data_IF_422120867680
#
_entry.id   IF_422120867680
#
_cell.length_a   1.000
_cell.length_b   1.000
_cell.length_c   1.000
_cell.angle_alpha   90.00
_cell.angle_beta   90.00
_cell.angle_gamma   90.00
#
_symmetry.space_group_name_H-M   'P 1'
#
loop_
_entity.id
_entity.type
_entity.pdbx_description
1 polymer ?
#
# COMPACT_ATOMS: atom_id res chain seq x y z
N UNK A 1 6.87 8.12 13.03
CA UNK A 1 8.39 8.58 11.60
C UNK A 1 8.83 7.41 10.72
N UNK A 2 8.00 7.81 9.73
CA UNK A 2 8.41 6.82 8.88
C UNK A 2 9.25 7.71 7.68
N UNK A 3 10.95 7.45 7.94
CA UNK A 3 11.42 7.68 7.01
C UNK A 3 11.49 7.08 5.88
N UNK A 4 10.76 8.05 4.41
CA UNK A 4 11.62 7.21 3.16
C UNK A 4 13.04 7.46 3.01
N UNK A 5 13.22 6.59 2.90
CA UNK A 5 14.51 6.95 2.35
C UNK A 5 14.72 6.69 0.76
N UNK A 6 14.69 7.95 -0.21
CA UNK A 6 15.10 7.19 -1.26
C UNK A 6 16.53 7.33 -1.70
N UNK A 7 16.86 6.10 -1.66
CA UNK A 7 18.32 5.73 -2.53
C UNK A 7 18.39 5.46 -3.84
N UNK A 8 18.48 6.52 -4.59
CA UNK A 8 18.53 6.32 -5.92
C UNK A 8 20.23 5.21 -6.12
N UNK A 9 20.00 4.55 -7.12
CA UNK A 9 21.09 3.37 -7.00
C UNK A 9 21.44 3.80 -8.54
N UNK A 10 22.90 4.20 -8.32
CA UNK A 10 23.30 4.21 -9.83
C UNK A 10 23.54 3.20 -10.52
N UNK A 11 23.50 3.21 -12.03
CA UNK A 11 23.49 1.95 -13.03
C UNK A 11 24.65 1.40 -12.94
N UNK A 12 25.91 2.21 -11.78
CA UNK A 12 27.22 1.49 -11.92
C UNK A 12 27.48 0.50 -10.80
N UNK A 13 26.20 -0.49 -9.50
CA UNK A 13 26.62 -0.73 -8.97
C UNK A 13 25.90 -2.55 -9.64
N UNK A 14 25.72 -2.83 -10.86
CA UNK A 14 25.11 -3.68 -10.93
C UNK A 14 25.66 -4.98 -11.31
N UNK A 15 27.57 -4.49 -11.46
CA UNK A 15 28.03 -5.51 -11.78
C UNK A 15 29.07 -6.45 -11.02
N UNK A 16 28.31 -6.82 -9.60
CA UNK A 16 28.47 -7.34 -8.31
C UNK A 16 27.48 -8.67 -8.43
N UNK A 17 26.12 -8.80 -9.09
CA UNK A 17 25.28 -10.19 -8.91
C UNK A 17 25.64 -11.37 -9.42
N UNK A 18 25.46 -12.11 -8.49
CA UNK A 18 26.09 -13.75 -9.40
C UNK A 18 24.87 -13.74 -10.57
N UNK A 19 26.07 -14.28 -11.43
CA UNK A 19 25.52 -15.03 -12.27
C UNK A 19 24.18 -15.55 -12.41
N UNK A 20 23.11 -15.14 -13.35
CA UNK A 20 21.91 -16.15 -13.24
C UNK A 20 22.19 -17.88 -13.47
N UNK A 21 22.09 -18.49 -12.25
CA UNK A 21 22.24 -19.95 -12.96
C UNK A 21 21.42 -20.46 -14.16
N UNK A 22 22.10 -21.56 -14.95
CA UNK A 22 21.44 -21.68 -16.21
C UNK A 22 19.60 -22.24 -16.08
N UNK A 23 19.27 -21.95 -17.51
CA UNK A 23 17.74 -22.62 -17.89
C UNK A 23 17.36 -23.36 -17.58
N UNK A 24 18.15 -24.67 -17.06
CA UNK A 24 18.22 -25.68 -17.48
C UNK A 24 17.29 -26.36 -16.17
N UNK A 25 16.85 -25.49 -14.70
CA UNK A 25 15.81 -26.19 -13.84
C UNK A 25 14.91 -25.51 -13.86
N UNK A 26 14.08 -24.94 -14.56
CA UNK A 26 12.96 -24.53 -14.35
C UNK A 26 11.94 -25.90 -15.10
N UNK A 27 11.44 -26.70 -14.39
CA UNK A 27 10.44 -27.41 -14.61
C UNK A 27 9.27 -26.67 -14.97
N UNK A 28 8.88 -27.15 -16.47
CA UNK A 28 7.57 -26.19 -16.78
C UNK A 28 6.50 -27.03 -15.54
N UNK A 29 5.61 -25.85 -15.12
CA UNK A 29 4.71 -25.83 -14.38
C UNK A 29 3.07 -25.65 -14.70
N UNK A 30 3.02 -26.07 -16.47
CA UNK A 30 2.00 -25.72 -17.27
C UNK A 30 1.23 -27.01 -16.41
N UNK A 31 1.49 -27.90 -16.56
CA UNK A 31 1.18 -29.33 -15.96
C UNK A 31 0.37 -29.23 -14.69
N UNK A 32 0.67 -28.16 -13.58
CA UNK A 32 0.52 -27.80 -12.43
C UNK A 32 -1.02 -27.45 -12.18
N UNK A 33 -1.57 -26.36 -13.49
CA UNK A 33 -2.55 -25.85 -13.82
C UNK A 33 -3.52 -26.73 -14.34
N UNK A 34 -3.25 -27.46 -14.90
CA UNK A 34 -4.05 -28.83 -15.72
C UNK A 34 -5.32 -29.04 -15.25
N UNK A 35 -6.63 -28.66 -15.05
CA UNK A 35 -7.95 -28.99 -14.13
C UNK A 35 -7.99 -27.82 -13.48
N UNK A 36 -7.10 -26.52 -13.22
CA UNK A 36 -7.74 -25.52 -12.10
C UNK A 36 -8.52 -24.80 -13.17
N UNK A 37 -9.71 -24.29 -13.14
CA UNK A 37 -10.61 -23.71 -13.89
C UNK A 37 -11.01 -22.12 -13.35
N UNK A 38 -9.54 -21.34 -14.19
CA UNK A 38 -9.36 -19.85 -13.35
C UNK A 38 -9.57 -18.86 -14.29
N UNK A 39 -10.63 -18.22 -14.07
CA UNK A 39 -11.15 -16.62 -14.70
C UNK A 39 -10.43 -15.45 -15.47
N UNK A 40 -9.37 -15.66 -14.52
CA UNK A 40 -7.73 -15.03 -14.57
C UNK A 40 -6.63 -16.01 -15.62
N UNK A 41 -5.50 -15.02 -15.41
CA UNK A 41 -4.44 -15.84 -16.24
C UNK A 41 -3.67 -16.25 -15.86
N UNK A 42 -2.58 -16.81 -16.73
CA UNK A 42 -1.72 -17.10 -15.92
C UNK A 42 -0.21 -16.99 -17.18
N UNK A 43 1.16 -16.22 -16.10
CA UNK A 43 1.70 -16.13 -17.29
C UNK A 43 3.03 -16.68 -16.45
N UNK A 44 3.46 -17.86 -17.25
CA UNK A 44 5.45 -18.49 -16.68
C UNK A 44 6.11 -18.04 -16.89
N UNK A 45 7.19 -18.23 -16.52
CA UNK A 45 8.47 -17.01 -16.23
C UNK A 45 9.11 -17.14 -17.73
N UNK A 46 9.75 -16.34 -18.04
CA UNK A 46 10.28 -15.67 -19.21
C UNK A 46 9.99 -14.14 -19.99
N UNK A 47 8.88 -13.44 -19.52
CA UNK A 47 8.51 -12.54 -19.95
C UNK A 47 9.09 -11.56 -18.76
N UNK A 48 9.24 -10.57 -19.64
CA UNK A 48 10.03 -9.33 -18.23
C UNK A 48 8.65 -8.70 -17.74
N UNK A 49 8.09 -9.65 -16.74
CA UNK A 49 7.28 -8.74 -15.68
C UNK A 49 7.87 -8.11 -14.38
N UNK A 50 7.25 -6.78 -14.39
CA UNK A 50 8.31 -6.10 -13.29
C UNK A 50 7.95 -6.98 -11.65
N UNK A 51 7.42 -8.04 -11.75
CA UNK A 51 6.83 -8.71 -10.54
C UNK A 51 8.12 -9.09 -9.62
N UNK A 52 9.13 -9.15 -10.33
CA UNK A 52 10.47 -9.83 -9.43
C UNK A 52 11.24 -8.63 -9.31
N UNK A 53 10.81 -7.45 -8.74
CA UNK A 53 11.65 -6.48 -8.48
C UNK A 53 10.77 -5.85 -7.04
N UNK A 54 11.22 -5.73 -6.16
CA UNK A 54 10.39 -4.73 -5.43
C UNK A 54 10.88 -3.22 -5.41
N UNK A 55 9.99 -2.02 -4.88
CA UNK A 55 9.79 -0.61 -4.82
C UNK A 55 11.07 -0.31 -4.96
N UNK A 56 12.32 -0.71 -4.02
CA UNK A 56 13.10 -0.16 -3.57
C UNK A 56 14.52 -0.50 -4.37
N UNK A 57 14.27 -1.84 -5.23
CA UNK A 57 15.56 -2.12 -6.13
C UNK A 57 16.38 -3.08 -5.64
N UNK A 58 15.99 -3.30 -4.08
CA UNK A 58 16.84 -3.85 -3.30
C UNK A 58 16.61 -5.42 -3.45
N UNK A 59 15.84 -5.84 -3.62
CA UNK A 59 15.23 -7.02 -3.76
C UNK A 59 14.91 -7.27 -5.04
N UNK A 60 15.66 -8.76 -5.30
CA UNK A 60 15.74 -9.38 -6.51
C UNK A 60 15.24 -10.32 -6.91
N UNK A 61 13.89 -10.78 -7.47
CA UNK A 61 13.11 -12.59 -7.72
C UNK A 61 12.87 -13.04 -8.91
N UNK A 62 12.84 -14.27 -9.35
CA UNK A 62 12.32 -14.97 -10.24
C UNK A 62 11.24 -15.90 -9.91
N UNK A 63 9.97 -15.12 -9.83
CA UNK A 63 8.89 -15.69 -10.13
C UNK A 63 8.46 -16.93 -11.16
N UNK A 64 8.08 -17.80 -10.35
CA UNK A 64 7.98 -19.55 -11.54
C UNK A 64 6.60 -18.93 -12.22
N UNK A 65 5.60 -18.25 -12.14
CA UNK A 65 4.49 -17.43 -12.40
C UNK A 65 3.96 -16.35 -12.06
N UNK A 66 3.47 -15.42 -13.10
CA UNK A 66 2.64 -14.65 -12.57
C UNK A 66 1.03 -15.01 -12.72
N UNK A 67 0.10 -14.64 -11.81
CA UNK A 67 -1.13 -15.23 -12.09
C UNK A 67 -1.73 -13.59 -11.87
N UNK A 68 -2.73 -13.54 -12.64
CA UNK A 68 -3.71 -12.53 -12.51
C UNK A 68 -4.94 -13.02 -12.40
N UNK A 69 -5.67 -13.29 -11.00
CA UNK A 69 -6.78 -13.66 -10.69
C UNK A 69 -7.78 -12.63 -11.22
N UNK A 70 -9.26 -13.05 -11.92
CA UNK A 70 -10.14 -11.96 -11.65
C UNK A 70 -10.90 -11.53 -10.62
N UNK A 71 -11.14 -12.78 -9.41
CA UNK A 71 -11.93 -13.02 -8.41
C UNK A 71 -10.98 -13.37 -7.49
N UNK A 72 -11.68 -13.36 -5.60
CA UNK A 72 -11.40 -14.38 -4.82
C UNK A 72 -11.36 -15.58 -5.20
N UNK A 73 -12.00 -16.33 -5.84
CA UNK A 73 -12.15 -17.44 -6.19
C UNK A 73 -10.72 -18.24 -6.88
N UNK A 74 -10.57 -17.60 -7.82
CA UNK A 74 -9.20 -17.75 -8.35
C UNK A 74 -8.06 -17.41 -7.51
N UNK A 75 -8.04 -16.52 -6.13
CA UNK A 75 -7.02 -16.27 -5.38
C UNK A 75 -6.64 -17.61 -4.73
N UNK A 76 -8.01 -18.07 -4.09
CA UNK A 76 -8.51 -19.00 -3.09
C UNK A 76 -7.54 -20.66 -3.73
N UNK A 77 -8.11 -21.25 -5.52
CA UNK A 77 -7.58 -21.91 -6.36
C UNK A 77 -6.16 -21.74 -6.35
N UNK A 78 -5.69 -21.26 -6.50
CA UNK A 78 -3.97 -20.48 -6.97
C UNK A 78 -3.44 -21.25 -5.17
N UNK A 79 -3.47 -20.56 -4.21
CA UNK A 79 -3.31 -20.99 -2.99
C UNK A 79 -3.57 -22.44 -2.99
N UNK A 80 -4.68 -22.84 -2.57
CA UNK A 80 -5.18 -24.29 -2.45
C UNK A 80 -4.53 -25.10 -3.55
N UNK A 81 -3.55 -24.78 -5.02
CA UNK A 81 -3.02 -25.38 -5.47
C UNK A 81 -1.33 -25.71 -4.99
N UNK A 82 -1.18 -24.09 -4.65
CA UNK A 82 0.02 -24.18 -4.11
C UNK A 82 0.58 -25.00 -2.55
N UNK A 83 -0.56 -25.06 -1.55
CA UNK A 83 -0.23 -25.53 -0.67
C UNK A 83 -0.37 -27.22 -0.21
N UNK A 84 -0.74 -27.73 -1.55
CA UNK A 84 -0.52 -29.21 -1.77
C UNK A 84 1.15 -29.58 -2.37
N UNK A 85 1.54 -28.73 -2.48
CA UNK A 85 3.63 -28.38 -3.13
C UNK A 85 3.87 -27.98 -1.87
N UNK A 86 5.17 -28.58 -1.16
CA UNK A 86 6.02 -27.99 -0.40
C UNK A 86 7.16 -27.41 -0.89
N UNK A 87 6.80 -27.46 -2.06
CA UNK A 87 8.28 -25.99 -2.44
C UNK A 87 7.55 -24.96 -2.59
N UNK A 88 6.51 -24.89 -3.10
CA UNK A 88 6.18 -23.88 -3.47
C UNK A 88 5.41 -22.88 -3.42
N UNK A 89 5.68 -21.51 -3.09
CA UNK A 89 5.62 -19.73 -2.37
C UNK A 89 4.68 -19.39 -2.69
N UNK A 90 3.46 -18.73 -2.15
CA UNK A 90 2.87 -17.63 -2.99
C UNK A 90 3.13 -16.35 -2.58
N UNK A 91 3.21 -15.69 -3.03
CA UNK A 91 2.55 -13.92 -2.57
C UNK A 91 2.19 -13.10 -3.41
N UNK A 92 0.81 -12.19 -2.39
CA UNK A 92 0.37 -11.50 -2.39
C UNK A 92 0.97 -9.87 -3.09
N UNK A 93 0.76 -9.61 -4.40
CA UNK A 93 1.70 -8.11 -4.84
C UNK A 93 0.33 -7.27 -5.27
N UNK A 94 0.41 -6.31 -4.68
CA UNK A 94 -0.26 -4.75 -4.90
C UNK A 94 0.18 -4.05 -6.10
N UNK A 95 0.36 -2.83 -6.03
CA UNK A 95 1.29 -2.49 -6.63
C UNK A 95 3.15 -2.34 -6.46
N UNK A 96 3.50 -3.32 -5.55
CA UNK A 96 4.85 -3.36 -5.73
C UNK A 96 5.50 -2.55 -4.85
N UNK A 97 4.63 -1.89 -3.54
CA UNK A 97 5.58 -0.86 -3.23
C UNK A 97 6.13 -1.44 -1.75
N UNK A 98 6.51 -3.15 -1.61
CA UNK A 98 7.39 -3.19 -0.73
C UNK A 98 8.92 -2.89 -0.93
N UNK A 99 9.18 -2.95 0.10
CA UNK A 99 11.16 -2.72 0.35
C UNK A 99 11.99 -3.30 0.41
N UNK A 100 11.39 -4.82 1.07
CA UNK A 100 12.36 -5.81 1.62
C UNK A 100 11.94 -7.66 0.72
N UNK A 101 11.51 -7.43 -0.19
CA UNK A 101 10.67 -8.07 -1.58
C UNK A 101 9.40 -8.75 -0.72
N UNK A 102 8.74 -8.50 0.12
CA UNK A 102 7.26 -9.04 0.97
C UNK A 102 6.25 -9.46 -0.32
N UNK A 103 6.34 -8.54 -1.49
CA UNK A 103 5.51 -9.01 -2.44
C UNK A 103 6.05 -9.71 -3.57
N UNK A 104 6.58 -10.63 -3.57
CA UNK A 104 7.68 -11.50 -3.94
C UNK A 104 8.08 -13.30 -3.89
N UNK A 105 7.98 -13.80 -4.67
CA UNK A 105 8.12 -14.91 -4.13
C UNK A 105 9.03 -15.85 -5.27
N UNK A 106 10.42 -15.96 -4.88
CA UNK A 106 11.63 -16.28 -5.19
C UNK A 106 11.40 -18.45 -5.83
N UNK A 107 11.09 -18.34 -7.17
CA UNK A 107 10.66 -20.03 -7.83
C UNK A 107 9.20 -20.14 -7.29
N UNK A 108 8.62 -19.06 -6.65
CA UNK A 108 7.11 -19.15 -6.32
C UNK A 108 6.12 -18.64 -7.36
N UNK A 109 4.47 -18.37 -6.81
CA UNK A 109 3.78 -17.77 -7.69
C UNK A 109 3.56 -16.47 -7.13
N UNK A 110 3.27 -15.40 -7.96
CA UNK A 110 2.99 -14.13 -7.70
C UNK A 110 1.96 -13.63 -8.54
N UNK A 111 0.86 -13.46 -7.09
CA UNK A 111 -0.54 -12.72 -7.50
C UNK A 111 -0.63 -11.54 -7.94
N UNK A 112 -1.07 -11.14 -9.13
CA UNK A 112 -1.63 -9.26 -9.16
C UNK A 112 -2.69 -9.09 -8.70
N UNK A 113 -2.94 -8.50 -7.44
CA UNK A 113 -4.39 -8.25 -6.95
C UNK A 113 -5.09 -7.57 -7.68
N UNK A 114 -4.13 -6.36 -8.52
CA UNK A 114 -4.53 -5.34 -9.19
C UNK A 114 -5.70 -5.51 -9.85
N UNK A 115 -5.67 -6.95 -10.62
CA UNK A 115 -6.38 -7.81 -11.43
C UNK A 115 -8.07 -8.08 -11.15
N UNK A 116 -8.02 -8.35 -10.06
CA UNK A 116 -9.71 -8.66 -8.95
C UNK A 116 -10.25 -6.91 -9.25
N UNK A 117 -11.76 -7.78 -10.24
CA UNK A 117 -12.41 -6.84 -10.39
C UNK A 117 -12.72 -5.62 -9.24
N UNK A 118 -12.49 -3.96 -9.45
CA UNK A 118 -12.30 -3.52 -8.65
C UNK A 118 -13.72 -3.11 -8.08
N UNK A 119 -14.08 -3.66 -6.89
CA UNK A 119 -15.42 -3.38 -6.65
C UNK A 119 -15.34 -2.08 -5.43
N UNK A 120 -15.78 -1.10 -5.53
CA UNK A 120 -16.16 0.22 -4.66
C UNK A 120 -17.48 0.44 -4.27
N UNK A 121 -18.08 -0.14 -3.36
CA UNK A 121 -19.01 -0.40 -3.13
C UNK A 121 -19.67 0.65 -1.70
N UNK A 122 -20.28 2.33 -2.06
CA UNK A 122 -20.46 3.12 -1.00
C UNK A 122 -21.81 2.70 -0.03
N UNK A 123 -22.17 2.46 0.97
CA UNK A 123 -23.33 2.72 1.85
C UNK A 123 -22.51 3.91 2.50
N UNK A 124 -23.51 4.98 1.93
CA UNK A 124 -23.76 6.97 2.77
C UNK A 124 -24.86 6.23 3.90
N UNK A 125 -25.83 5.34 4.18
CA UNK A 125 -26.35 5.41 5.40
C UNK A 125 -25.68 5.06 6.37
N UNK A 126 -24.53 3.69 6.19
CA UNK A 126 -23.96 3.43 7.45
C UNK A 126 -22.27 4.03 7.65
N UNK A 127 -22.11 4.91 6.42
CA UNK A 127 -20.65 5.97 6.08
C UNK A 127 -19.40 4.47 6.05
N UNK A 128 -19.76 3.91 5.07
CA UNK A 128 -18.56 2.42 4.91
C UNK A 128 -18.39 2.28 3.53
N UNK A 129 -17.54 1.40 3.29
CA UNK A 129 -17.44 1.33 1.91
C UNK A 129 -17.22 0.16 1.47
N UNK A 130 -17.43 -0.89 0.96
CA UNK A 130 -16.86 -2.44 0.64
C UNK A 130 -16.27 -1.95 -0.81
N UNK A 131 -14.40 -2.47 -0.31
CA UNK A 131 -13.70 -2.65 -1.54
C UNK A 131 -12.89 -3.18 -1.63
N UNK A 132 -12.26 -3.82 -2.84
CA UNK A 132 -11.94 -5.02 -3.28
C UNK A 132 -10.16 -4.97 -2.61
N UNK A 133 -9.36 -5.69 -2.05
CA UNK A 133 -8.02 -5.64 -1.92
C UNK A 133 -7.27 -5.47 -2.78
N UNK A 134 -7.34 -5.46 -4.27
CA UNK A 134 -6.46 -5.06 -4.80
C UNK A 134 -6.47 -3.56 -5.27
N UNK A 135 -7.75 -2.67 -5.09
CA UNK A 135 -8.11 -1.49 -5.16
C UNK A 135 -7.40 -0.52 -4.74
N UNK A 136 -6.66 0.39 -5.49
CA UNK A 136 -6.07 2.03 -4.80
C UNK A 136 -6.61 2.72 -4.08
N UNK A 137 -6.04 3.43 -3.18
CA UNK A 137 -6.85 4.23 -2.27
C UNK A 137 -6.80 5.44 -3.25
N UNK A 138 -6.55 5.47 -4.54
CA UNK A 138 -7.06 6.73 -5.19
C UNK A 138 -8.15 6.73 -5.39
N UNK A 139 -8.63 5.42 -6.18
CA UNK A 139 -9.84 5.09 -6.48
C UNK A 139 -11.42 4.82 -5.74
N UNK A 140 -10.32 4.47 -4.74
CA UNK A 140 -11.12 4.27 -3.25
C UNK A 140 -11.96 5.98 -2.97
N UNK A 141 -11.06 6.85 -3.07
CA UNK A 141 -11.18 8.38 -2.80
C UNK A 141 -12.06 8.93 -3.62
N UNK A 142 -11.58 8.93 -4.98
CA UNK A 142 -12.31 9.54 -6.19
C UNK A 142 -13.80 8.67 -5.54
N UNK A 143 -14.12 7.58 -5.63
CA UNK A 143 -15.17 7.22 -5.88
C UNK A 143 -16.47 7.41 -4.39
N UNK A 144 -15.44 7.45 -3.50
CA UNK A 144 -16.28 8.35 -2.17
C UNK A 144 -16.79 9.65 -2.26
N UNK A 145 -15.32 10.82 -2.66
CA UNK A 145 -15.87 11.96 -2.71
C UNK A 145 -16.40 12.41 -3.56
N UNK A 146 -16.52 12.12 -4.74
CA UNK A 146 -17.00 12.35 -6.22
C UNK A 146 -18.22 12.44 -6.23
N UNK A 147 -18.45 10.86 -5.82
CA UNK A 147 -20.12 10.19 -5.58
C UNK A 147 -20.76 10.50 -4.57
N UNK A 148 -20.46 10.78 -3.49
CA UNK A 148 -21.43 10.34 -2.01
C UNK A 148 -20.97 11.57 -1.09
N UNK A 149 -19.84 12.53 -1.38
CA UNK A 149 -18.91 13.66 -0.46
C UNK A 149 -18.61 13.12 0.58
N UNK A 150 -18.09 11.67 0.47
CA UNK A 150 -17.70 10.79 1.98
C UNK A 150 -16.24 10.64 1.64
N UNK A 151 -15.31 10.55 2.01
CA UNK A 151 -13.79 10.52 2.57
C UNK A 151 -13.73 9.01 3.01
N UNK A 152 -12.60 7.50 3.19
CA UNK A 152 -12.05 7.02 4.17
C UNK A 152 -11.71 8.25 5.91
N UNK A 153 -11.76 7.44 6.46
CA UNK A 153 -11.01 8.23 8.05
C UNK A 153 -9.50 8.29 8.25
N UNK A 154 -9.06 6.99 6.98
CA UNK A 154 -7.42 6.99 7.44
C UNK A 154 -7.67 6.22 6.21
N UNK A 155 -6.16 7.09 5.44
CA UNK A 155 -5.75 6.63 4.22
C UNK A 155 -3.97 6.48 3.84
N UNK A 156 -3.33 6.50 2.95
CA UNK A 156 -2.01 6.57 3.27
C UNK A 156 -2.15 7.93 2.71
N UNK A 157 -0.48 8.43 2.57
CA UNK A 157 0.13 9.79 1.99
C UNK A 157 -0.08 9.41 0.47
N UNK A 158 0.61 8.51 -0.03
CA UNK A 158 0.73 7.31 -1.22
C UNK A 158 -0.34 7.02 -1.83
N UNK A 159 -0.82 7.75 -2.58
CA UNK A 159 -2.37 6.89 -2.67
C UNK A 159 -2.26 5.92 -3.77
N UNK A 160 -1.40 5.77 -4.48
CA UNK A 160 -0.95 4.51 -5.27
C UNK A 160 -0.78 3.13 -4.68
N UNK A 161 -1.47 3.28 -3.42
CA UNK A 161 -1.02 1.51 -3.11
C UNK A 161 -2.69 1.11 -2.69
N UNK A 162 -2.63 -0.65 -2.86
CA UNK A 162 -3.86 -0.95 -2.77
C UNK A 162 -4.32 -1.47 -1.48
N UNK A 163 -5.26 -1.10 -0.97
CA UNK A 163 -6.42 -2.20 0.27
C UNK A 163 -5.31 -2.97 1.14
N UNK A 164 -5.83 -3.85 0.53
CA UNK A 164 -5.01 -5.18 0.83
C UNK A 164 -3.51 -4.75 1.09
N UNK A 165 -2.85 -4.57 0.39
CA UNK A 165 -1.56 -4.33 0.51
C UNK A 165 -1.14 -3.69 2.07
N UNK A 166 -2.08 -2.34 2.21
CA UNK A 166 -1.62 -1.18 3.71
C UNK A 166 -2.26 -1.88 4.72
N UNK A 167 -3.97 -2.23 4.26
CA UNK A 167 -3.69 -3.51 5.75
C UNK A 167 -2.74 -4.72 6.43
N UNK A 168 -2.49 -5.44 5.11
CA UNK A 168 -1.47 -6.07 5.74
C UNK A 168 -0.10 -5.60 6.68
N UNK A 169 0.34 -4.16 6.27
CA UNK A 169 1.21 -3.46 6.86
C UNK A 169 0.65 -2.51 7.78
N UNK A 170 -0.80 -2.69 8.50
CA UNK A 170 -1.59 -1.89 9.32
C UNK A 170 -1.60 -0.42 8.89
N UNK A 171 -1.06 0.45 7.60
CA UNK A 171 -1.61 1.58 7.13
C UNK A 171 -1.89 2.80 7.85
N UNK A 172 -0.12 3.27 8.21
CA UNK A 172 0.12 4.57 9.33
C UNK A 172 -0.45 5.75 7.91
N UNK A 173 -0.41 7.08 8.41
CA UNK A 173 -0.50 7.92 8.11
C UNK A 173 -0.37 9.08 8.72
N UNK A 174 -0.35 10.27 7.88
CA UNK A 174 -1.15 12.07 8.81
C UNK A 174 -1.98 12.09 9.73
N UNK A 175 -3.39 11.06 9.28
CA UNK A 175 -4.82 10.99 10.30
C UNK A 175 -4.12 10.27 11.20
N UNK A 176 -3.24 9.24 11.65
CA UNK A 176 -3.14 8.15 12.72
C UNK A 176 -3.48 8.29 14.00
N UNK A 177 -2.40 9.88 14.23
CA UNK A 177 -3.11 10.57 15.50
C UNK A 177 -4.37 10.97 15.90
N UNK A 178 -5.17 10.97 15.01
CA UNK A 178 -6.67 10.90 15.31
C UNK A 178 -7.43 9.98 15.09
N UNK A 179 -7.44 9.02 14.10
CA UNK A 179 -8.06 7.84 13.76
C UNK A 179 -7.56 6.53 13.71
N UNK A 180 -6.49 6.48 14.54
CA UNK A 180 -5.74 5.55 14.41
C UNK A 180 -5.11 4.86 13.00
N UNK A 181 -4.50 3.68 12.72
CA UNK A 181 -3.89 3.29 11.39
C UNK A 181 -5.22 2.82 11.20
N UNK A 182 -5.07 2.91 9.30
CA UNK A 182 -5.87 1.81 8.56
C UNK A 182 -6.54 0.78 8.99
N UNK A 183 -6.14 0.46 9.98
CA UNK A 183 -6.39 -1.35 10.39
C UNK A 183 -7.42 -1.24 11.48
N UNK A 184 -7.71 -0.16 12.35
CA UNK A 184 -8.47 0.80 12.88
C UNK A 184 -9.71 1.06 12.66
N UNK A 185 -9.86 0.87 11.39
CA UNK A 185 -11.10 1.66 10.69
C UNK A 185 -11.44 0.88 9.08
N UNK A 186 -11.03 -0.57 9.74
CA UNK A 186 -11.95 -1.29 8.94
C UNK A 186 -12.75 -2.43 10.19
N UNK A 187 -14.10 -2.69 9.46
CA UNK A 187 -15.02 -3.76 10.32
C UNK A 187 -15.37 -4.72 9.42
N UNK A 188 -14.60 -5.31 8.67
CA UNK A 188 -14.37 -6.60 8.15
C UNK A 188 -13.95 -6.93 6.65
N UNK A 189 -13.39 -8.22 6.60
CA UNK A 189 -12.51 -8.57 5.67
C UNK A 189 -13.42 -10.05 5.00
N UNK A 190 -13.06 -9.43 4.20
CA UNK A 190 -12.69 -11.31 3.10
C UNK A 190 -10.92 -11.50 2.89
N UNK A 191 -10.96 -12.50 3.44
CA UNK A 191 -9.77 -13.47 3.53
C UNK A 191 -9.59 -14.89 2.60
N UNK A 192 -8.58 -14.99 2.04
CA UNK A 192 -8.24 -16.89 1.85
C UNK A 192 -6.77 -16.70 2.23
N UNK A 193 -7.19 -17.83 3.08
CA UNK A 193 -6.29 -18.34 3.89
C UNK A 193 -5.06 -19.50 3.38
N UNK A 194 -3.98 -19.52 4.17
CA UNK A 194 -2.81 -20.59 3.52
C UNK A 194 -3.43 -21.93 3.12
N UNK A 195 -4.63 -22.39 3.51
CA UNK A 195 -5.41 -23.69 2.81
C UNK A 195 -6.41 -23.37 1.71
N UNK A 196 -6.06 -22.28 1.12
CA UNK A 196 -7.10 -21.68 -0.72
C UNK A 196 -8.81 -21.70 0.96
N UNK A 197 -8.94 -21.20 1.85
CA UNK A 197 -10.08 -21.51 2.03
C UNK A 197 -10.25 -19.78 2.22
N UNK A 198 -11.93 -19.73 2.43
CA UNK A 198 -12.22 -18.11 1.82
C UNK A 198 -13.20 -17.62 3.27
N UNK A 199 -12.88 -17.03 4.17
CA UNK A 199 -13.22 -16.69 5.13
C UNK A 199 -13.94 -14.79 5.44
N UNK A 200 -15.01 -14.82 5.55
CA UNK A 200 -15.54 -13.47 6.15
C UNK A 200 -14.69 -13.20 7.90
N UNK A 201 -14.82 -12.40 8.24
CA UNK A 201 -13.88 -12.49 9.36
C UNK A 201 -14.39 -10.47 9.74
N UNK A 202 -14.38 -10.49 11.00
CA UNK A 202 -14.70 -9.02 11.97
C UNK A 202 -14.55 -9.20 13.33
N UNK A 203 -14.43 -8.06 13.82
CA UNK A 203 -14.75 -8.13 15.66
C UNK A 203 -15.22 -9.29 16.41
N UNK A 204 -16.80 -9.31 15.37
CA UNK A 204 -17.53 -10.18 15.91
C UNK A 204 -17.84 -12.12 15.50
N UNK A 205 -17.02 -11.97 14.25
CA UNK A 205 -17.10 -13.03 13.58
C UNK A 205 -15.75 -13.21 12.94
N UNK A 206 -15.02 -14.26 13.20
CA UNK A 206 -13.86 -14.95 13.22
C UNK A 206 -12.61 -14.33 13.74
N UNK A 207 -13.02 -13.83 14.62
CA UNK A 207 -12.14 -12.14 15.41
C UNK A 207 -10.61 -13.06 15.46
N UNK A 208 -10.09 -13.80 16.04
CA UNK A 208 -8.98 -14.32 15.83
C UNK A 208 -8.11 -14.17 14.12
N UNK A 209 -8.82 -14.28 13.09
CA UNK A 209 -8.20 -13.91 11.79
C UNK A 209 -8.45 -12.70 11.62
N UNK A 210 -9.63 -11.89 11.94
CA UNK A 210 -9.54 -10.99 11.81
C UNK A 210 -8.12 -9.73 12.24
N UNK A 211 -8.09 -10.42 13.31
CA UNK A 211 -7.15 -9.30 14.05
C UNK A 211 -5.64 -9.79 13.75
N UNK A 212 -5.33 -11.37 13.65
CA UNK A 212 -4.15 -11.75 12.77
C UNK A 212 -3.91 -11.11 11.13
N UNK A 213 -4.33 -11.12 10.58
CA UNK A 213 -4.64 -10.58 9.42
C UNK A 213 -4.28 -9.03 9.16
N UNK A 214 -4.58 -8.35 9.81
CA UNK A 214 -4.98 -6.74 9.88
C UNK A 214 -3.21 -6.63 10.48
N UNK A 215 -2.13 -6.13 9.51
CA UNK A 215 -0.82 -5.77 9.81
C UNK A 215 -0.36 -6.87 10.32
N UNK A 216 -1.09 -8.34 9.54
CA UNK A 216 -0.01 -9.69 9.59
C UNK A 216 0.76 -9.67 8.53
N UNK A 217 1.06 -8.89 8.03
CA UNK A 217 2.32 -8.90 6.91
C UNK A 217 2.48 -9.97 5.85
N UNK A 218 0.92 -10.65 5.45
CA UNK A 218 0.20 -11.33 4.52
C UNK A 218 0.35 -12.91 5.32
N UNK A 219 0.88 -12.50 6.26
CA UNK A 219 1.34 -14.51 6.84
C UNK A 219 -0.07 -15.46 7.32
N UNK A 220 -0.91 -14.53 7.64
CA UNK A 220 -2.11 -15.38 7.69
C UNK A 220 -3.45 -15.58 6.92
N UNK A 221 -3.33 -14.93 5.61
CA UNK A 221 -4.10 -14.66 4.35
C UNK A 221 -4.23 -13.93 3.55
N UNK A 222 -4.56 -13.59 2.55
CA UNK A 222 -4.80 -12.87 1.59
C UNK A 222 -6.46 -11.77 1.80
N UNK A 223 -5.96 -10.62 1.97
CA UNK A 223 -7.16 -9.70 1.95
C UNK A 223 -7.28 -9.78 0.22
N UNK A 224 -8.90 -9.76 0.17
CA UNK A 224 -9.70 -10.27 -1.15
C UNK A 224 -10.64 -8.65 -1.10
N UNK A 225 -11.27 -8.86 0.09
CA UNK A 225 -12.20 -7.73 0.37
C UNK A 225 -11.77 -6.85 1.46
N UNK A 226 -12.27 -5.46 1.95
CA UNK A 226 -12.13 -4.82 2.87
C UNK A 226 -13.35 -3.66 2.80
N UNK A 227 -14.58 -3.77 4.14
CA UNK A 227 -15.30 -2.50 4.72
C UNK A 227 -14.41 -1.86 5.29
N UNK A 228 -13.82 -0.55 5.08
CA UNK A 228 -13.82 0.58 5.64
C UNK A 228 -14.69 1.44 5.95
N UNK A 229 -14.42 2.27 7.03
CA UNK A 229 -14.82 3.42 7.60
C UNK A 229 -15.26 4.56 6.95
N UNK A 230 -15.88 5.41 6.75
CA UNK A 230 -15.70 6.82 5.95
C UNK A 230 -16.20 7.92 6.82
N UNK A 231 -16.12 9.00 6.63
CA UNK A 231 -16.60 10.32 7.12
C UNK A 231 -16.55 11.19 6.16
N UNK A 232 -17.84 12.12 6.51
CA UNK A 232 -18.03 13.90 5.64
C UNK A 232 -16.37 14.10 4.92
N UNK A 233 -16.65 14.38 3.68
CA UNK A 233 -15.67 14.28 2.66
C UNK A 233 -15.45 16.29 3.25
N UNK A 234 -13.94 17.42 3.65
CA UNK A 234 -13.91 18.43 3.51
C UNK A 234 -14.33 18.80 2.30
N UNK A 235 -15.03 20.19 1.88
CA UNK A 235 -14.96 20.69 0.67
C UNK A 235 -13.48 21.33 0.22
N UNK A 236 -12.70 22.05 1.23
CA UNK A 236 -11.55 22.61 0.86
C UNK A 236 -10.71 22.09 2.07
N UNK A 237 -9.59 21.67 1.98
CA UNK A 237 -7.85 21.87 2.33
C UNK A 237 -7.18 22.96 2.70
N UNK A 238 -6.85 23.54 3.93
CA UNK A 238 -5.85 24.33 3.76
C UNK A 238 -4.43 23.61 4.10
N UNK A 239 -3.44 23.60 3.14
CA UNK A 239 -2.51 23.20 3.77
C UNK A 239 -1.24 23.96 3.66
N UNK A 240 -0.38 23.76 4.80
CA UNK A 240 0.55 24.58 5.77
C UNK A 240 2.12 23.72 5.38
N UNK A 241 2.89 24.78 4.93
CA UNK A 241 4.26 23.58 5.07
C UNK A 241 5.09 24.69 6.00
N UNK A 242 6.09 24.06 7.21
CA UNK A 242 7.02 24.76 7.70
C UNK A 242 8.29 24.01 7.95
N UNK A 243 9.26 24.70 7.55
CA UNK A 243 10.55 23.76 7.33
C UNK A 243 11.01 24.44 9.01
N UNK A 244 12.30 23.64 9.38
CA UNK A 244 12.64 23.12 10.97
C UNK A 244 14.38 23.33 10.36
N UNK A 245 15.32 23.72 10.66
CA UNK A 245 16.75 23.94 10.67
C UNK A 245 17.00 22.95 11.73
N UNK A 246 16.44 23.01 12.82
CA UNK A 246 16.74 21.70 14.07
C UNK A 246 15.70 21.14 14.20
N UNK A 247 16.33 19.27 14.02
CA UNK A 247 15.00 18.56 14.11
C UNK A 247 14.65 18.28 15.78
N UNK A 248 15.10 19.06 16.58
CA UNK A 248 14.30 18.88 18.14
C UNK A 248 13.11 20.42 17.65
N UNK A 249 13.25 21.13 17.36
CA UNK A 249 12.18 21.97 17.24
C UNK A 249 11.15 21.47 16.66
N UNK A 250 11.15 20.45 15.22
CA UNK A 250 10.34 19.92 14.53
C UNK A 250 9.30 19.05 15.42
N UNK A 251 10.55 18.11 16.17
CA UNK A 251 9.95 17.40 16.98
C UNK A 251 9.13 17.55 18.18
N UNK A 252 9.82 18.71 18.62
CA UNK A 252 8.63 19.37 19.78
C UNK A 252 7.31 20.10 19.21
N UNK A 253 7.29 20.71 18.51
CA UNK A 253 6.33 21.30 17.81
C UNK A 253 5.09 20.25 17.09
N UNK A 254 5.82 18.69 15.78
CA UNK A 254 4.82 17.87 16.10
C UNK A 254 4.20 17.22 17.35
N UNK A 255 5.16 16.78 18.57
CA UNK A 255 4.34 16.68 19.26
C UNK A 255 3.13 17.09 19.68
N UNK A 256 3.81 18.56 20.30
CA UNK A 256 2.52 19.45 20.27
C UNK A 256 1.34 19.60 19.65
N UNK A 257 1.23 19.47 17.94
CA UNK A 257 0.29 19.44 17.27
C UNK A 257 -0.39 17.83 17.73
N UNK A 258 0.33 17.01 17.73
CA UNK A 258 -0.52 15.48 17.56
C UNK A 258 -1.18 15.17 19.03
N UNK A 259 -0.62 16.15 20.32
CA UNK A 259 -1.64 15.58 21.88
C UNK A 259 -2.44 16.90 21.83
N UNK A 260 -2.44 17.85 21.16
CA UNK A 260 -3.59 18.92 21.10
C UNK A 260 -5.21 18.22 20.79
N UNK A 261 -5.84 18.83 21.65
CA UNK A 261 -7.57 18.39 21.98
C UNK A 261 -7.71 18.40 20.71
N UNK A 262 -8.82 17.65 20.09
CA UNK A 262 -9.66 17.36 18.99
C UNK A 262 -9.96 18.72 18.76
N UNK A 263 -10.19 19.28 17.52
CA UNK A 263 -10.62 20.67 16.76
C UNK A 263 -9.40 21.52 16.82
N UNK A 264 -8.28 21.33 17.61
CA UNK A 264 -7.69 22.95 18.53
C UNK A 264 -6.40 22.25 17.47
N UNK A 265 -6.31 21.59 16.52
CA UNK A 265 -5.09 20.54 16.20
C UNK A 265 -5.00 20.46 14.42
N UNK A 266 -4.29 20.08 13.45
CA UNK A 266 -4.51 19.79 12.17
C UNK A 266 -5.38 18.30 11.93
N UNK A 267 -6.04 18.35 10.63
CA UNK A 267 -6.61 16.84 10.35
C UNK A 267 -5.87 15.96 10.08
N UNK A 268 -4.31 16.25 9.39
CA UNK A 268 -3.22 15.83 9.06
C UNK A 268 -1.69 16.63 9.01
N UNK A 269 -1.06 15.36 9.79
CA UNK A 269 -0.01 15.73 10.03
C UNK A 269 1.50 14.82 8.84
N UNK A 270 1.90 15.40 8.62
CA UNK A 270 3.23 14.73 7.84
C UNK A 270 4.53 15.47 7.88
N UNK A 271 5.55 14.70 8.18
CA UNK A 271 6.97 15.42 8.13
C UNK A 271 7.52 14.65 7.00
N UNK A 272 9.08 15.15 6.71
CA UNK A 272 9.82 14.89 6.15
C UNK A 272 11.56 15.47 6.19
N UNK A 273 12.33 14.50 6.23
CA UNK A 273 13.96 14.73 6.27
C UNK A 273 14.23 14.89 5.05
N UNK A 274 15.10 16.25 4.91
CA UNK A 274 16.15 16.07 3.50
C UNK A 274 17.71 15.88 4.49
N UNK A 275 18.01 14.80 3.46
CA UNK A 275 19.44 13.82 4.67
C UNK A 275 20.18 14.96 3.71
N UNK A 276 20.78 15.43 2.36
CA UNK A 276 21.55 16.05 1.88
C UNK A 276 21.00 17.31 0.67
N UNK A 277 22.05 18.61 1.58
CA UNK A 277 21.66 19.49 1.28
C UNK A 277 22.96 20.51 0.41
N UNK A 278 23.22 19.36 0.10
CA UNK A 278 24.69 19.53 -0.98
C UNK A 278 24.22 18.98 -2.59
N UNK A 279 23.42 17.91 -2.65
CA UNK A 279 23.06 17.59 -3.59
C UNK A 279 21.42 18.27 -4.31
N UNK A 280 21.65 18.87 -5.36
CA UNK A 280 20.58 19.64 -6.01
C UNK A 280 19.92 18.30 -6.99
N UNK A 281 19.72 17.31 -6.39
CA UNK A 281 18.67 16.22 -7.29
C UNK A 281 17.16 17.31 -7.20
N UNK A 282 16.65 17.60 -8.59
CA UNK A 282 15.41 17.68 -8.93
C UNK A 282 15.60 19.20 -8.75
N UNK A 283 16.69 20.29 -8.19
CA UNK A 283 16.50 21.45 -8.63
C UNK A 283 16.12 22.22 -7.14
N UNK A 284 16.18 21.58 -6.24
CA UNK A 284 15.71 21.82 -4.70
C UNK A 284 16.55 22.56 -3.54
N UNK A 285 17.73 22.90 -4.57
CA UNK A 285 18.94 23.75 -3.88
C UNK A 285 18.45 25.18 -3.40
N UNK A 286 17.79 24.95 -2.72
CA UNK A 286 17.60 26.39 -2.44
C UNK A 286 18.82 26.54 -0.92
N UNK A 287 19.37 27.35 -1.10
CA UNK A 287 20.42 27.57 0.11
C UNK A 287 19.57 28.66 1.37
N UNK A 288 19.51 27.35 2.11
CA UNK A 288 18.75 28.07 3.44
C UNK A 288 19.81 28.69 4.00
N UNK A 289 19.85 30.26 3.49
CA UNK A 289 19.94 31.93 4.14
C UNK A 289 19.14 31.55 5.13
N UNK A 290 19.77 31.66 6.62
CA UNK A 290 19.19 31.60 7.67
C UNK A 290 18.00 32.97 8.14
N UNK A 291 18.33 34.08 6.90
CA UNK A 291 17.39 35.14 6.94
C UNK A 291 16.44 35.06 6.07
N UNK A 292 16.04 34.55 5.53
CA UNK A 292 14.94 34.23 4.32
C UNK A 292 13.99 32.95 4.89
N UNK A 293 13.85 32.36 6.32
CA UNK A 293 13.06 31.80 6.43
C UNK A 293 11.20 32.63 6.93
N UNK A 294 10.55 31.93 5.76
CA UNK A 294 9.02 31.86 6.49
C UNK A 294 8.52 34.02 6.58
N UNK A 295 8.54 34.20 5.16
CA UNK A 295 7.27 35.48 5.15
C UNK A 295 5.84 34.52 6.02
N UNK A 296 5.47 34.81 6.45
CA UNK A 296 3.81 34.33 6.37
C UNK A 296 2.47 34.92 5.43
N UNK A 297 3.00 36.26 5.08
CA UNK A 297 2.57 36.81 3.81
C UNK A 297 2.14 36.06 2.39
N UNK A 298 3.55 35.30 2.25
CA UNK A 298 3.41 34.17 0.89
C UNK A 298 2.88 33.22 1.51
N UNK A 299 1.79 32.86 2.35
CA UNK A 299 0.82 31.81 2.25
C UNK A 299 -0.16 32.43 1.39
N UNK A 300 -0.84 32.04 0.01
CA UNK A 300 -1.68 32.42 -0.77
C UNK A 300 -3.06 32.30 0.46
N UNK A 301 -3.51 33.05 0.42
CA UNK A 301 -5.04 33.56 0.69
C UNK A 301 -5.68 33.12 0.64
N UNK A 302 -6.05 32.38 -0.73
CA UNK A 302 -6.75 31.60 -1.78
C UNK A 302 -6.42 30.08 -1.88
N UNK A 303 -7.59 29.65 -1.04
CA UNK A 303 -7.47 27.99 -0.92
C UNK A 303 -8.21 28.15 -2.62
N UNK A 304 -7.68 28.03 -3.68
CA UNK A 304 -7.99 27.40 -4.61
C UNK A 304 -9.04 25.79 -4.41
N UNK A 305 -9.81 25.39 -5.34
CA UNK A 305 -10.75 24.15 -5.26
C UNK A 305 -9.13 23.15 -5.20
N UNK A 306 -8.58 21.62 -4.87
CA UNK A 306 -7.74 20.95 -5.06
C UNK A 306 -8.63 20.00 -6.52
N UNK A 307 -8.69 20.22 -7.46
CA UNK A 307 -8.62 19.51 -8.33
C UNK A 307 -7.33 18.76 -8.23
N UNK A 308 -8.00 17.11 -8.13
CA UNK A 308 -6.96 16.25 -8.15
C UNK A 308 -7.03 15.79 -9.60
N UNK A 309 -5.63 15.57 -10.42
CA UNK A 309 -5.43 15.43 -11.40
C UNK A 309 -6.01 13.84 -11.90
#
# INVERSE_FOLDING_TARGET
MIAYIERFVHDNDVDSMPEPETAEEQGDLSPLFNGVDLQGTVEFAGCGSDSGRDFGGVQLSKPLALIRPANSDDVAKVVRLASRSPHLTVAARGNGHSVNGQAMAHRGLVLDMKTIEPKIIVDPATAQADVSGGALWEDVLKRCVLGYGLAPRSWTDYLGLTVGGTLSNAGVSGQTFIYGPQTENVTELEVVTGNGDVFICSKNENPELFFSVLGGLGQFGIITRARVLLQPAPDMVRWIRVVYSEFSEFARDAELLVTRAEGDSFDYLEGFVFVNSDDPVNGWAVPLDSDQFFDPSCIPRTAGPFLLP
#
